data_IF_968577993948
#
_entry.id   IF_968577993948
#
_cell.length_a   1.000
_cell.length_b   1.000
_cell.length_c   1.000
_cell.angle_alpha   90.00
_cell.angle_beta   90.00
_cell.angle_gamma   90.00
#
_symmetry.space_group_name_H-M   'P 1'
#
loop_
_entity.id
_entity.type
_entity.pdbx_description
1 polymer ?
#
# COMPACT_ATOMS: atom_id res chain seq x y z
N UNK A 1 52.19 0.54 -10.55
CA UNK A 1 51.14 0.23 -10.51
C UNK A 1 50.51 -0.47 -9.42
N UNK A 2 49.53 -0.11 -8.21
CA UNK A 2 49.26 -0.68 -7.00
C UNK A 2 47.90 -1.25 -7.19
N UNK A 3 47.61 -2.55 -7.11
CA UNK A 3 46.69 -2.83 -6.95
C UNK A 3 45.83 -3.17 -5.71
N UNK A 4 44.22 -2.54 -5.53
CA UNK A 4 43.91 -1.45 -4.45
C UNK A 4 42.91 -2.73 -4.36
N UNK A 5 42.94 -3.72 -3.63
CA UNK A 5 41.60 -4.74 -3.81
C UNK A 5 40.41 -4.13 -2.31
N UNK A 6 39.32 -4.13 -3.53
CA UNK A 6 38.17 -3.75 -2.13
C UNK A 6 38.15 -4.17 -0.90
N UNK A 7 38.22 -3.79 -0.10
CA UNK A 7 37.70 -4.36 1.87
C UNK A 7 36.00 -4.79 1.53
N UNK A 8 35.90 -5.84 1.63
CA UNK A 8 34.61 -6.15 1.66
C UNK A 8 34.02 -5.81 3.03
N UNK A 9 33.37 -5.09 3.73
CA UNK A 9 32.60 -4.22 4.43
C UNK A 9 32.27 -5.58 5.76
N UNK A 10 33.00 -5.26 6.65
CA UNK A 10 32.30 -6.85 7.77
C UNK A 10 30.95 -7.03 8.14
N UNK A 11 30.33 -7.70 8.30
CA UNK A 11 28.97 -7.79 8.73
C UNK A 11 28.90 -7.27 10.29
N UNK A 12 28.28 -5.85 9.96
CA UNK A 12 27.39 -5.38 11.42
C UNK A 12 26.60 -6.05 11.98
N UNK A 13 26.29 -5.98 13.69
CA UNK A 13 25.81 -6.36 14.01
C UNK A 13 24.13 -5.99 13.99
N UNK A 14 23.20 -6.13 13.73
CA UNK A 14 22.13 -5.41 13.12
C UNK A 14 21.17 -6.54 11.94
N UNK A 15 21.75 -7.14 11.02
CA UNK A 15 21.07 -8.45 10.29
C UNK A 15 20.70 -9.47 11.05
N UNK A 16 19.11 -8.88 12.20
CA UNK A 16 18.14 -9.76 12.20
C UNK A 16 17.52 -9.61 11.59
N UNK A 17 17.56 -10.44 10.30
CA UNK A 17 16.21 -11.16 10.21
C UNK A 17 14.98 -9.81 9.57
N UNK A 18 15.22 -9.12 8.38
CA UNK A 18 14.20 -8.84 7.50
C UNK A 18 13.08 -9.95 7.76
N UNK A 19 11.79 -9.50 8.47
CA UNK A 19 10.66 -10.18 9.09
C UNK A 19 10.08 -10.95 7.48
N UNK A 20 10.47 -11.98 7.78
CA UNK A 20 9.53 -12.97 6.35
C UNK A 20 8.22 -12.39 5.99
N UNK A 21 7.49 -11.57 6.88
CA UNK A 21 6.27 -11.19 6.86
C UNK A 21 6.58 -9.57 6.10
N UNK A 22 7.55 -9.08 5.87
CA UNK A 22 7.30 -7.91 4.78
C UNK A 22 7.00 -7.62 3.65
N UNK A 23 6.65 -8.47 2.96
CA UNK A 23 6.31 -8.49 1.45
C UNK A 23 5.16 -9.79 1.46
N UNK A 24 4.52 -9.81 1.76
CA UNK A 24 2.76 -10.18 0.96
C UNK A 24 3.22 -10.10 -0.46
N UNK A 25 3.45 -10.84 -1.50
CA UNK A 25 2.84 -10.11 -2.82
C UNK A 25 1.57 -9.90 -2.90
N UNK A 26 1.33 -8.23 -2.41
CA UNK A 26 0.60 -8.44 -2.65
C UNK A 26 -0.18 -8.28 -4.44
N UNK A 27 -0.95 -8.35 -5.17
CA UNK A 27 -1.09 -7.93 -5.95
C UNK A 27 -1.72 -6.67 -6.60
N UNK A 28 -0.57 -5.80 -6.81
CA UNK A 28 -0.70 -4.41 -7.22
C UNK A 28 -1.59 -4.21 -8.33
N UNK A 29 -2.46 -4.04 -8.01
CA UNK A 29 -3.55 -3.46 -9.23
C UNK A 29 -3.43 -2.02 -9.21
N UNK A 30 -2.95 -1.54 -10.40
CA UNK A 30 -2.80 0.30 -10.53
C UNK A 30 -4.84 0.39 -10.67
N UNK A 31 -5.08 1.64 -9.96
CA UNK A 31 -6.50 2.10 -9.71
C UNK A 31 -6.07 3.33 -10.37
N UNK A 32 -7.09 3.86 -10.92
CA UNK A 32 -7.21 5.16 -11.37
C UNK A 32 -8.09 5.76 -10.52
N UNK A 33 -7.91 6.80 -9.79
CA UNK A 33 -8.94 7.49 -8.73
C UNK A 33 -9.24 9.02 -8.72
N UNK A 34 -10.52 9.38 -9.16
CA UNK A 34 -11.12 11.21 -9.40
C UNK A 34 -10.47 11.43 -8.37
N UNK A 35 -10.28 13.05 -8.40
CA UNK A 35 -9.95 14.11 -7.49
C UNK A 35 -10.95 13.79 -6.17
N UNK A 36 -11.86 13.72 -6.13
CA UNK A 36 -12.81 13.89 -5.24
C UNK A 36 -12.71 12.37 -4.38
N UNK A 37 -12.42 11.07 -4.87
CA UNK A 37 -12.51 9.66 -4.06
C UNK A 37 -10.83 10.00 -3.53
N UNK A 38 -9.72 10.87 -4.45
CA UNK A 38 -8.52 10.97 -3.25
C UNK A 38 -8.73 11.92 -2.26
N UNK A 39 -9.96 12.49 -2.04
CA UNK A 39 -9.56 13.68 -1.44
C UNK A 39 -10.60 13.11 -0.29
N UNK A 40 -11.91 11.90 -0.43
CA UNK A 40 -12.34 11.45 0.35
C UNK A 40 -11.32 10.70 1.48
N UNK A 41 -10.70 9.98 0.75
CA UNK A 41 -9.45 8.83 1.07
C UNK A 41 -8.64 9.36 1.95
N UNK A 42 -8.07 10.89 1.90
CA UNK A 42 -7.18 11.54 2.49
C UNK A 42 -7.79 11.90 3.75
N UNK A 43 -9.06 12.61 3.68
CA UNK A 43 -9.53 12.73 5.05
C UNK A 43 -10.35 11.96 5.67
N UNK A 44 -10.30 10.29 5.45
CA UNK A 44 -10.77 9.54 5.87
C UNK A 44 -9.59 9.00 6.87
N UNK A 45 -8.38 9.13 5.89
CA UNK A 45 -6.86 8.41 6.77
C UNK A 45 -6.30 9.46 7.15
N UNK A 46 -6.77 10.53 7.76
CA UNK A 46 -5.77 11.69 8.08
C UNK A 46 -4.50 12.03 7.18
N UNK A 47 -4.63 12.07 6.32
CA UNK A 47 -3.64 11.92 4.98
C UNK A 47 -3.22 10.98 4.63
N UNK A 48 -2.99 9.77 4.86
CA UNK A 48 -2.73 8.27 4.60
C UNK A 48 -4.07 8.04 3.92
N UNK A 49 -3.55 7.66 2.50
CA UNK A 49 -4.61 7.46 1.54
C UNK A 49 -4.73 6.08 1.46
N UNK A 50 -3.50 5.22 1.78
CA UNK A 50 -4.03 3.67 2.00
C UNK A 50 -5.03 3.29 3.59
N UNK A 51 -4.95 3.69 4.40
CA UNK A 51 -5.86 3.97 5.39
C UNK A 51 -7.01 4.60 5.27
N UNK A 52 -7.01 5.56 4.70
CA UNK A 52 -8.63 5.99 4.02
C UNK A 52 -9.57 5.05 3.16
N UNK A 53 -9.04 4.12 2.23
CA UNK A 53 -9.07 3.35 1.65
C UNK A 53 -9.69 2.09 2.26
N UNK A 54 -9.47 1.41 3.11
CA UNK A 54 -9.63 0.62 4.21
C UNK A 54 -10.69 1.22 4.93
N UNK A 55 -10.81 2.32 5.46
CA UNK A 55 -11.89 2.78 6.40
C UNK A 55 -12.98 2.98 5.63
N UNK A 56 -12.85 3.46 4.28
CA UNK A 56 -14.11 3.53 3.41
C UNK A 56 -14.46 2.00 2.99
N UNK A 57 -13.98 1.16 2.50
CA UNK A 57 -14.10 -0.18 2.25
C UNK A 57 -14.73 -1.35 3.85
N UNK A 58 -14.06 -0.99 4.99
CA UNK A 58 -15.16 -0.65 6.38
C UNK A 58 -16.49 -0.52 6.56
N UNK A 59 -16.41 0.97 5.90
CA UNK A 59 -17.93 1.31 6.09
C UNK A 59 -18.61 0.72 4.63
N UNK A 60 -18.23 -0.01 3.96
CA UNK A 60 -19.15 0.11 2.31
C UNK A 60 -19.61 -1.50 2.84
N UNK A 61 -18.92 -2.37 3.50
CA UNK A 61 -19.14 -3.51 4.02
C UNK A 61 -20.34 -3.82 4.75
N UNK A 62 -20.96 -3.00 5.42
CA UNK A 62 -22.30 -2.66 6.72
C UNK A 62 -23.44 -2.27 5.58
N UNK A 63 -23.04 -1.88 4.47
CA UNK A 63 -24.11 -1.19 3.37
C UNK A 63 -25.04 -2.84 2.75
N UNK A 64 -25.82 -2.89 2.04
CA UNK A 64 -26.34 -3.90 1.16
C UNK A 64 -25.71 -3.63 -0.22
N UNK A 65 -25.31 -4.95 -0.68
CA UNK A 65 -24.60 -5.03 -1.76
C UNK A 65 -25.78 -4.35 -2.86
N UNK A 66 -25.18 -3.11 -3.38
CA UNK A 66 -26.05 -2.57 -4.31
C UNK A 66 -25.76 -3.05 -5.53
N UNK A 67 -26.83 -3.34 -5.94
CA UNK A 67 -26.58 -4.32 -7.74
C UNK A 67 -26.66 -2.94 -9.00
N UNK A 68 -25.54 -2.77 -8.77
CA UNK A 68 -24.75 -1.57 -10.15
C UNK A 68 -24.99 -1.92 -10.91
N UNK A 69 -25.40 -2.66 -11.65
CA UNK A 69 -26.03 -3.52 -13.02
C UNK A 69 -27.35 -2.47 -13.71
N UNK A 70 -27.90 -1.54 -12.95
CA UNK A 70 -28.62 -0.46 -12.95
C UNK A 70 -28.65 0.60 -13.46
N UNK A 71 -26.97 0.93 -13.11
CA UNK A 71 -26.61 2.25 -13.40
C UNK A 71 -26.69 2.95 -15.02
N UNK A 72 -26.53 2.02 -15.84
CA UNK A 72 -25.93 2.26 -17.26
C UNK A 72 -27.53 1.63 -17.75
N UNK A 73 -28.14 3.03 -17.94
CA UNK A 73 -29.94 3.37 -18.75
C UNK A 73 -29.91 4.79 -19.42
#
# INVERSE_FOLDING_TARGET
MSNETPRRGGAGRGQGRKARDGAQTGRGTELRLDAEAKALFSQLGGGDMSLGAREAARRLRGLPAQDWTQAES
#
